data_IF_353240781012
#
_entry.id   IF_353240781012
#
_cell.length_a   1.000
_cell.length_b   1.000
_cell.length_c   1.000
_cell.angle_alpha   90.00
_cell.angle_beta   90.00
_cell.angle_gamma   90.00
#
_symmetry.space_group_name_H-M   'P 1'
#
loop_
_entity.id
_entity.type
_entity.pdbx_description
1 polymer ?
#
# COMPACT_ATOMS: atom_id res chain seq x y z
N UNK A 1 -0.17 74.48 -1.63
CA UNK A 1 -0.58 72.93 -1.16
C UNK A 1 -0.74 71.50 -2.01
N UNK A 2 0.39 70.78 -2.03
CA UNK A 2 0.36 70.19 -3.28
C UNK A 2 -0.44 68.78 -3.01
N UNK A 3 -1.14 68.22 -2.99
CA UNK A 3 -2.06 66.96 -2.50
C UNK A 3 -1.08 65.33 -3.25
N UNK A 4 -0.23 64.72 -2.50
CA UNK A 4 0.24 63.66 -2.81
C UNK A 4 -0.61 62.33 -3.10
N UNK A 5 -0.74 62.26 -4.16
CA UNK A 5 -1.45 60.83 -4.51
C UNK A 5 -0.73 59.52 -4.32
N UNK A 6 -0.62 59.01 -3.29
CA UNK A 6 -0.63 57.98 -3.07
C UNK A 6 -1.19 56.24 -3.70
N UNK A 7 -0.68 55.96 -4.50
CA UNK A 7 -1.23 54.80 -5.65
C UNK A 7 -0.76 53.74 -4.45
N UNK A 8 -1.96 53.16 -4.11
CA UNK A 8 -2.19 51.96 -3.52
C UNK A 8 -1.51 50.66 -3.66
N UNK A 9 -0.64 49.68 -3.86
CA UNK A 9 -0.51 48.92 -4.46
C UNK A 9 -1.38 47.87 -4.15
N UNK A 10 -1.87 46.87 -5.03
CA UNK A 10 -3.22 46.07 -4.47
C UNK A 10 -1.84 44.93 -4.49
N UNK A 11 -2.06 44.26 -3.09
CA UNK A 11 -1.31 43.00 -2.92
C UNK A 11 -2.19 41.48 -3.26
N UNK A 12 -2.29 40.90 -4.51
CA UNK A 12 -3.07 39.98 -5.00
C UNK A 12 -2.70 38.68 -3.73
N UNK A 13 -3.70 38.09 -3.22
CA UNK A 13 -3.58 37.41 -2.38
C UNK A 13 -2.81 35.78 -3.39
N UNK A 14 -1.36 35.26 -2.40
CA UNK A 14 -1.04 34.33 -2.85
C UNK A 14 -1.41 32.96 -2.50
N UNK A 15 -2.73 32.45 -3.57
CA UNK A 15 -3.14 31.03 -3.22
C UNK A 15 -2.69 30.01 -4.12
N UNK A 16 -1.10 29.93 -3.51
CA UNK A 16 -0.36 28.65 -4.08
C UNK A 16 0.12 27.70 -2.55
N UNK A 17 -0.26 28.13 -1.52
CA UNK A 17 -0.33 27.21 -0.37
C UNK A 17 -0.77 26.24 -1.13
N UNK A 18 -1.68 25.52 -1.15
CA UNK A 18 -1.94 24.31 -1.03
C UNK A 18 -1.72 23.17 -1.85
N UNK A 19 -0.58 23.38 -2.78
CA UNK A 19 -0.23 22.22 -3.63
C UNK A 19 1.45 21.58 -3.35
N UNK A 20 1.83 22.81 -2.81
CA UNK A 20 3.44 22.36 -1.81
C UNK A 20 3.19 21.40 -0.87
N UNK A 21 1.77 21.31 -0.03
CA UNK A 21 1.02 20.43 1.19
C UNK A 21 0.59 19.41 1.04
N UNK A 22 0.17 19.27 -0.05
CA UNK A 22 0.00 17.91 -1.04
C UNK A 22 1.17 16.84 -1.00
N UNK A 23 1.80 17.74 -2.33
CA UNK A 23 3.22 16.95 -2.17
C UNK A 23 3.77 16.56 -1.60
N UNK A 24 3.93 17.41 -0.01
CA UNK A 24 4.78 16.81 1.13
C UNK A 24 4.12 16.24 1.88
N UNK A 25 2.88 15.93 1.96
CA UNK A 25 2.21 14.55 2.62
C UNK A 25 2.46 13.36 1.49
N UNK A 26 2.52 13.10 0.22
CA UNK A 26 2.66 12.28 -0.22
C UNK A 26 4.34 11.39 -0.52
N UNK A 27 5.15 12.72 -0.64
CA UNK A 27 6.80 12.33 -0.12
C UNK A 27 6.62 11.71 1.20
N UNK A 28 6.09 12.46 2.41
CA UNK A 28 6.54 11.48 3.54
C UNK A 28 6.02 10.33 3.54
N UNK A 29 4.27 9.93 2.91
CA UNK A 29 3.88 8.52 2.71
C UNK A 29 4.53 7.68 1.30
N UNK A 30 5.28 8.29 0.57
CA UNK A 30 6.23 7.57 -0.06
C UNK A 30 7.32 6.79 0.68
N UNK A 31 8.08 8.08 1.52
CA UNK A 31 9.09 7.26 2.39
C UNK A 31 8.90 6.48 3.49
N UNK A 32 7.56 6.41 4.11
CA UNK A 32 6.77 5.10 4.90
C UNK A 32 6.91 4.14 4.49
N UNK A 33 5.99 3.97 3.33
CA UNK A 33 5.87 2.86 2.25
C UNK A 33 7.39 2.53 2.32
N UNK A 34 8.26 2.86 1.17
CA UNK A 34 9.69 2.46 1.51
C UNK A 34 10.37 1.59 2.55
N UNK A 35 10.43 2.48 3.75
CA UNK A 35 11.36 1.81 4.95
C UNK A 35 10.53 0.73 5.46
N UNK A 36 9.07 0.53 5.37
CA UNK A 36 7.61 -0.50 5.55
C UNK A 36 8.38 -1.44 4.66
N UNK A 37 8.54 -1.49 3.52
CA UNK A 37 9.09 -1.83 2.19
C UNK A 37 10.37 -3.11 2.37
N UNK A 38 11.32 -1.85 2.92
CA UNK A 38 13.12 -2.57 3.70
C UNK A 38 12.44 -3.17 4.42
N UNK A 39 12.17 -3.38 5.72
CA UNK A 39 11.54 -3.96 6.63
C UNK A 39 11.07 -4.84 6.42
N UNK A 40 10.33 -4.89 5.85
CA UNK A 40 9.28 -6.50 5.66
C UNK A 40 10.07 -7.66 4.85
N UNK A 41 11.07 -6.90 3.72
CA UNK A 41 12.04 -7.99 2.89
C UNK A 41 13.19 -8.22 2.97
N UNK A 42 13.84 -7.37 4.50
CA UNK A 42 14.99 -7.64 5.06
C UNK A 42 15.95 -6.89 4.07
N UNK A 43 15.94 -5.62 3.73
CA UNK A 43 16.71 -4.81 2.49
C UNK A 43 17.30 -4.12 3.66
N UNK A 44 19.06 -3.84 3.60
CA UNK A 44 19.40 -2.47 3.84
C UNK A 44 19.07 -1.40 3.34
N UNK A 45 19.36 -0.28 4.31
CA UNK A 45 18.95 0.96 4.40
C UNK A 45 19.96 1.71 3.14
N UNK A 46 20.82 1.20 2.06
CA UNK A 46 21.40 1.87 1.36
C UNK A 46 21.19 1.12 -0.38
N UNK A 47 20.58 0.37 0.46
CA UNK A 47 19.85 -0.40 -1.44
C UNK A 47 19.34 0.63 -2.44
N UNK A 48 19.29 0.50 -3.54
CA UNK A 48 18.44 1.00 -4.74
C UNK A 48 17.34 0.84 -4.40
N UNK A 49 16.18 1.76 -5.15
CA UNK A 49 14.98 1.43 -5.36
C UNK A 49 14.87 -0.15 -5.92
N UNK A 50 15.45 -0.01 -7.34
CA UNK A 50 15.02 -1.19 -8.11
C UNK A 50 15.84 -2.40 -7.24
N UNK A 51 16.68 -2.24 -6.42
CA UNK A 51 16.96 -3.90 -5.69
C UNK A 51 15.91 -3.66 -4.60
N UNK A 52 15.77 -3.05 -4.11
CA UNK A 52 14.20 -3.38 -3.06
C UNK A 52 13.10 -3.78 -3.67
N UNK A 53 12.44 -3.33 -4.72
CA UNK A 53 11.47 -3.87 -5.74
C UNK A 53 12.09 -5.17 -6.16
N UNK A 54 13.03 -5.32 -6.52
CA UNK A 54 13.32 -7.20 -6.84
C UNK A 54 13.34 -8.20 -5.88
N UNK A 55 13.70 -7.49 -4.68
CA UNK A 55 13.67 -8.37 -3.38
C UNK A 55 12.54 -8.33 -3.09
N UNK A 56 11.36 -7.27 -3.08
CA UNK A 56 10.50 -7.38 -2.53
C UNK A 56 9.31 -8.63 -3.77
N UNK A 57 9.72 -8.70 -4.89
CA UNK A 57 9.18 -9.67 -5.64
C UNK A 57 9.41 -11.06 -5.59
N UNK A 58 10.77 -11.16 -5.10
CA UNK A 58 11.83 -12.35 -4.77
C UNK A 58 10.69 -13.09 -3.87
N UNK A 59 10.21 -11.92 -2.64
CA UNK A 59 10.00 -12.57 -1.34
C UNK A 59 8.60 -12.82 -1.30
N UNK A 60 7.93 -12.03 -2.36
CA UNK A 60 6.26 -12.50 -2.91
C UNK A 60 6.31 -13.87 -3.26
N UNK A 61 7.36 -14.05 -4.23
CA UNK A 61 7.54 -15.59 -4.74
C UNK A 61 7.60 -16.99 -3.92
N UNK A 62 8.85 -16.20 -2.84
CA UNK A 62 8.83 -17.26 -2.11
C UNK A 62 7.56 -17.68 -0.84
N UNK A 63 6.62 -16.62 -0.35
CA UNK A 63 5.60 -17.04 0.19
C UNK A 63 4.99 -17.70 -0.16
N UNK A 64 4.39 -17.12 -2.12
CA UNK A 64 3.63 -18.43 -2.75
C UNK A 64 3.56 -19.57 -2.90
N UNK A 65 5.64 -20.00 -2.88
CA UNK A 65 5.89 -21.15 -2.81
C UNK A 65 5.61 -22.01 -1.60
N UNK A 66 5.83 -21.42 -0.45
CA UNK A 66 5.88 -21.51 0.54
C UNK A 66 3.90 -22.29 0.83
N UNK A 67 3.22 -21.54 0.38
CA UNK A 67 1.87 -21.62 0.42
C UNK A 67 1.24 -22.75 -0.26
N UNK A 68 1.88 -22.60 -1.61
CA UNK A 68 1.66 -24.00 -2.63
C UNK A 68 2.17 -25.46 -1.86
N UNK A 69 3.12 -25.62 -1.02
CA UNK A 69 3.92 -26.32 -0.64
C UNK A 69 3.36 -27.21 1.10
N UNK A 70 2.85 -26.02 1.53
CA UNK A 70 2.24 -26.37 2.56
C UNK A 70 0.83 -27.12 2.93
N UNK A 71 1.54 -28.59 3.19
CA UNK A 71 0.37 -29.43 3.24
C UNK A 71 -0.83 -29.28 3.84
N UNK A 72 -0.38 -28.40 5.17
CA UNK A 72 -1.38 -28.21 6.01
C UNK A 72 -2.16 -26.99 5.80
N UNK A 73 -1.85 -26.07 4.72
CA UNK A 73 -3.37 -25.43 4.13
C UNK A 73 -4.23 -25.91 3.35
N UNK A 74 -4.03 -27.32 3.27
CA UNK A 74 -5.29 -28.43 2.51
C UNK A 74 -6.18 -28.71 4.09
N UNK A 75 -7.48 -28.64 3.35
CA UNK A 75 -8.71 -28.60 4.25
C UNK A 75 -8.70 -30.09 4.45
N UNK A 76 -8.47 -30.61 5.99
CA UNK A 76 -8.43 -32.04 6.25
C UNK A 76 -9.44 -32.66 5.22
N UNK A 77 -9.07 -33.68 4.36
CA UNK A 77 -10.18 -34.59 3.35
C UNK A 77 -11.60 -34.31 4.47
N UNK A 78 -11.40 -35.26 5.66
CA UNK A 78 -12.84 -35.30 6.34
C UNK A 78 -13.27 -34.52 6.88
N UNK A 79 -12.47 -33.05 7.21
CA UNK A 79 -13.40 -31.52 6.60
C UNK A 79 -14.04 -31.23 5.27
N UNK A 80 -13.24 -31.54 3.95
CA UNK A 80 -13.76 -31.43 2.44
C UNK A 80 -14.96 -32.21 2.70
N UNK A 81 -15.32 -33.56 2.88
CA UNK A 81 -16.04 -34.19 3.10
C UNK A 81 -17.61 -34.01 3.46
N UNK A 82 -17.10 -33.61 4.55
CA UNK A 82 -18.51 -33.48 6.10
C UNK A 82 -19.22 -32.03 5.31
N UNK A 83 -18.31 -30.63 4.45
CA UNK A 83 -19.06 -29.85 4.32
C UNK A 83 -19.60 -30.23 2.98
N UNK A 84 -19.07 -31.00 2.16
CA UNK A 84 -19.89 -31.41 1.04
C UNK A 84 -21.08 -32.51 1.41
N UNK A 85 -20.91 -33.42 2.24
CA UNK A 85 -22.49 -33.75 2.87
C UNK A 85 -23.44 -32.55 3.99
N UNK A 86 -23.07 -31.83 4.37
CA UNK A 86 -23.90 -30.52 4.67
C UNK A 86 -24.63 -30.10 3.46
N UNK A 87 -24.00 -29.43 1.95
CA UNK A 87 -24.24 -29.12 0.97
C UNK A 87 -25.10 -29.78 0.29
N UNK A 88 -25.34 -31.03 0.28
CA UNK A 88 -26.17 -31.84 -0.22
C UNK A 88 -27.36 -32.06 0.10
N UNK A 89 -27.57 -31.83 1.83
CA UNK A 89 -28.74 -31.90 2.36
C UNK A 89 -29.61 -30.63 2.73
N UNK A 90 -29.34 -29.31 1.77
CA UNK A 90 -29.76 -28.28 1.65
C UNK A 90 -30.74 -28.26 0.47
N UNK A 91 -30.58 -29.13 -0.23
CA UNK A 91 -31.19 -29.65 -1.80
C UNK A 91 -32.42 -30.21 -1.91
N UNK A 92 -32.69 -31.14 -0.68
CA UNK A 92 -33.99 -31.82 -0.82
C UNK A 92 -35.00 -31.40 0.02
N UNK A 93 -35.01 -30.09 0.11
CA UNK A 93 -36.54 -29.74 0.64
C UNK A 93 -36.87 -28.24 0.49
N UNK A 94 -37.52 -28.24 -0.98
CA UNK A 94 -38.64 -27.54 -1.31
C UNK A 94 -39.14 -28.02 -2.21
#
# INVERSE_FOLDING_TARGET
MKAMHREARPSAPVTSSGRIRKSSAERKEKLKVESTLRRLVGSEEGTSQLELVLSAIRYIRELQSQLENDKENNVPDGLQDFLTQCAVSKAATA
#
